data_IF_624511203439
#
_entry.id   IF_624511203439
#
_cell.length_a   1.000
_cell.length_b   1.000
_cell.length_c   1.000
_cell.angle_alpha   90.00
_cell.angle_beta   90.00
_cell.angle_gamma   90.00
#
_symmetry.space_group_name_H-M   'P 1'
#
loop_
_entity.id
_entity.type
_entity.pdbx_description
1 polymer ?
#
# COMPACT_ATOMS: atom_id res chain seq x y z
N UNK A 1 -5.23 6.60 -21.96
CA UNK A 1 -3.48 6.54 -20.92
C UNK A 1 -2.89 7.64 -20.91
N UNK A 2 -2.31 8.66 -19.71
CA UNK A 2 -1.25 9.46 -20.31
C UNK A 2 0.22 8.92 -20.73
N UNK A 3 0.42 9.98 -21.57
CA UNK A 3 1.90 9.09 -22.11
C UNK A 3 3.05 8.25 -21.23
N UNK A 4 3.00 9.25 -20.10
CA UNK A 4 3.41 8.77 -18.57
C UNK A 4 3.33 7.87 -17.61
N UNK A 5 2.35 6.50 -17.91
CA UNK A 5 1.89 6.16 -17.03
C UNK A 5 2.93 5.00 -16.06
N UNK A 6 3.11 4.54 -15.13
CA UNK A 6 4.07 3.79 -14.46
C UNK A 6 4.15 2.47 -15.19
N UNK A 7 5.06 1.42 -15.80
CA UNK A 7 4.98 0.34 -16.38
C UNK A 7 5.28 -0.46 -15.31
N UNK A 8 6.44 0.20 -13.94
CA UNK A 8 6.63 -1.23 -12.95
C UNK A 8 5.70 -1.08 -11.90
N UNK A 9 5.59 -1.70 -10.85
CA UNK A 9 5.64 -1.79 -9.82
C UNK A 9 5.91 -2.68 -8.93
N UNK A 10 6.25 -2.19 -7.58
CA UNK A 10 6.51 -3.05 -6.25
C UNK A 10 4.89 -3.48 -5.41
N UNK A 11 5.13 -3.95 -5.14
CA UNK A 11 4.54 -5.05 -3.73
C UNK A 11 5.12 -5.41 -2.86
N UNK A 12 5.02 -4.98 -1.56
CA UNK A 12 5.55 -4.60 -0.26
C UNK A 12 5.08 -6.33 0.31
N UNK A 13 5.02 -7.27 0.46
CA UNK A 13 4.30 -8.71 0.82
C UNK A 13 5.02 -9.67 1.80
N UNK A 14 6.17 -9.19 2.53
CA UNK A 14 7.08 -10.47 3.05
C UNK A 14 6.01 -10.22 4.32
N UNK A 15 5.40 -9.76 5.00
CA UNK A 15 5.08 -9.64 6.72
C UNK A 15 4.25 -10.63 6.93
N UNK A 16 4.49 -11.65 8.53
CA UNK A 16 3.47 -12.39 8.77
C UNK A 16 2.32 -12.43 8.84
N UNK A 17 1.24 -11.23 9.39
CA UNK A 17 0.23 -10.40 9.56
C UNK A 17 -0.52 -11.80 11.02
N UNK A 18 0.08 -11.65 11.58
CA UNK A 18 0.11 -12.19 12.72
C UNK A 18 -1.77 -11.90 13.63
N UNK A 19 -1.79 -10.87 13.08
CA UNK A 19 -3.50 -10.23 13.66
C UNK A 19 -4.60 -11.25 12.77
N UNK A 20 -4.40 -11.77 11.67
CA UNK A 20 -5.41 -12.51 10.96
C UNK A 20 -4.69 -13.93 11.47
N UNK A 21 -4.51 -14.68 12.16
CA UNK A 21 -4.55 -15.62 12.98
C UNK A 21 -5.92 -16.17 13.32
N UNK A 22 -6.36 -17.48 13.11
CA UNK A 22 -5.72 -18.51 12.32
C UNK A 22 -5.55 -18.66 10.61
N UNK A 23 -6.03 -17.77 10.08
CA UNK A 23 -6.32 -17.63 8.45
C UNK A 23 -4.44 -17.43 8.21
N UNK A 24 -3.74 -16.49 8.64
CA UNK A 24 -2.45 -16.92 8.16
C UNK A 24 -1.53 -17.58 8.48
N UNK A 25 -2.25 -18.83 9.65
CA UNK A 25 -1.02 -19.63 9.95
C UNK A 25 -0.84 -20.68 8.24
N UNK A 26 -1.69 -20.67 7.76
CA UNK A 26 -1.57 -21.84 6.52
C UNK A 26 -1.41 -20.68 5.00
N UNK A 27 -1.62 -20.01 5.04
CA UNK A 27 -1.29 -18.62 4.06
C UNK A 27 -0.81 -17.31 4.52
N UNK A 28 0.06 -16.41 3.48
CA UNK A 28 0.32 -15.65 3.57
C UNK A 28 -0.72 -14.01 3.69
N UNK A 29 -0.58 -13.19 4.74
CA UNK A 29 -1.48 -12.29 4.55
C UNK A 29 -2.11 -11.67 3.13
N UNK A 30 -1.04 -11.73 2.29
CA UNK A 30 -2.12 -10.84 0.62
C UNK A 30 -2.88 -12.09 0.03
N UNK A 31 -2.90 -13.13 0.01
CA UNK A 31 -3.56 -14.43 0.00
C UNK A 31 -4.73 -14.25 0.58
N UNK A 32 -5.08 -13.59 1.58
CA UNK A 32 -6.37 -13.60 2.40
C UNK A 32 -7.27 -13.18 1.83
N UNK A 33 -8.51 -13.91 1.39
CA UNK A 33 -9.63 -13.56 0.63
C UNK A 33 -10.68 -12.53 0.86
N UNK A 34 -11.26 -11.51 0.00
CA UNK A 34 -12.13 -10.65 -0.10
C UNK A 34 -13.07 -11.07 -0.84
N UNK A 35 -14.30 -11.66 -0.41
CA UNK A 35 -15.20 -12.66 -1.54
C UNK A 35 -14.75 -13.70 -2.58
N UNK A 36 -13.58 -14.06 -2.01
CA UNK A 36 -13.06 -15.20 -2.78
C UNK A 36 -11.37 -14.66 -3.76
N UNK A 37 -11.56 -13.20 -3.45
CA UNK A 37 -10.67 -13.23 -4.40
C UNK A 37 -8.89 -12.71 -3.24
N UNK A 38 -7.64 -13.20 -3.71
CA UNK A 38 -6.79 -12.73 -2.90
C UNK A 38 -6.63 -11.17 -2.86
N UNK A 39 -5.94 -10.26 -1.93
CA UNK A 39 -5.56 -9.25 -1.69
C UNK A 39 -4.81 -8.98 -2.77
N UNK A 40 -3.55 -10.04 -2.68
CA UNK A 40 -3.03 -9.56 -4.18
C UNK A 40 -2.96 -9.83 -5.58
N UNK A 41 -3.92 -10.46 -5.87
CA UNK A 41 -4.73 -10.80 -6.97
C UNK A 41 -5.34 -9.94 -7.67
N UNK A 42 -6.24 -8.92 -6.34
CA UNK A 42 -7.12 -7.94 -6.74
C UNK A 42 -5.72 -6.59 -7.00
N UNK A 43 -5.10 -6.14 -6.56
CA UNK A 43 -3.64 -5.71 -6.48
C UNK A 43 -3.34 -5.66 -8.10
N UNK A 44 -2.99 -6.88 -8.14
CA UNK A 44 -2.32 -7.59 -9.97
C UNK A 44 -3.21 -7.07 -11.05
N UNK A 45 -4.31 -7.46 -10.77
CA UNK A 45 -5.21 -7.24 -11.65
C UNK A 45 -5.63 -5.91 -12.22
N UNK A 46 -5.72 -4.93 -11.33
CA UNK A 46 -5.89 -3.78 -11.63
C UNK A 46 -4.76 -3.31 -11.94
N UNK A 47 -3.27 -2.97 -11.76
CA UNK A 47 -2.01 -3.27 -11.89
C UNK A 47 -1.94 -3.11 -13.92
N UNK A 48 -2.68 -4.48 -14.23
CA UNK A 48 -2.35 -5.02 -15.28
C UNK A 48 -3.56 -4.55 -16.46
N UNK A 49 -4.97 -4.13 -15.55
CA UNK A 49 -5.65 -3.50 -16.81
C UNK A 49 -5.10 -1.87 -16.62
N UNK A 50 -4.51 -1.60 -15.99
CA UNK A 50 -3.96 0.34 -15.91
C UNK A 50 -2.86 0.49 -16.71
N UNK A 51 -2.07 -0.78 -17.55
CA UNK A 51 -1.20 -1.16 -18.43
C UNK A 51 0.43 -1.21 -17.57
N UNK A 52 0.23 -1.60 -15.94
CA UNK A 52 2.10 -2.06 -15.86
C UNK A 52 2.15 -3.13 -16.68
N UNK A 53 3.07 -3.36 -16.79
CA UNK A 53 4.29 -4.18 -17.37
C UNK A 53 4.57 -5.66 -16.22
N UNK A 54 5.75 -5.15 -15.67
CA UNK A 54 6.22 -5.62 -14.81
C UNK A 54 5.99 -5.05 -12.87
N UNK A 55 5.65 -6.64 -12.54
CA UNK A 55 5.65 -5.94 -10.84
C UNK A 55 6.76 -6.79 -10.13
N UNK A 56 7.36 -6.13 -9.52
CA UNK A 56 8.21 -6.60 -8.23
C UNK A 56 7.57 -7.13 -7.23
N UNK A 57 7.56 -8.32 -6.17
CA UNK A 57 6.85 -8.56 -5.77
C UNK A 57 7.96 -8.78 -3.77
N UNK A 58 7.92 -8.07 -3.29
CA UNK A 58 8.76 -8.34 -1.85
C UNK A 58 8.10 -9.73 -1.15
N UNK A 59 8.98 -10.49 -0.94
CA UNK A 59 7.86 -11.83 -0.33
C UNK A 59 9.24 -12.11 0.75
N UNK A 60 8.66 -12.52 2.19
CA UNK A 60 8.92 -13.10 2.91
C UNK A 60 8.51 -14.36 3.73
N UNK A 61 7.50 -13.81 4.36
CA UNK A 61 6.30 -15.27 5.06
C UNK A 61 5.77 -16.16 4.09
N UNK A 62 6.17 -17.48 4.37
CA UNK A 62 5.22 -18.29 3.04
C UNK A 62 5.40 -17.53 1.39
N UNK A 63 6.93 -17.40 1.60
CA UNK A 63 7.46 -16.84 0.07
C UNK A 63 6.72 -18.02 -1.47
N UNK A 64 6.85 -19.32 -0.86
CA UNK A 64 6.30 -20.34 -1.80
C UNK A 64 4.99 -19.96 -2.79
N UNK A 65 4.10 -20.13 -1.05
CA UNK A 65 2.38 -19.49 -1.77
C UNK A 65 2.29 -18.33 -2.22
N UNK A 66 3.05 -17.36 -2.09
CA UNK A 66 2.85 -15.98 -3.42
C UNK A 66 3.16 -16.43 -4.34
N UNK A 67 4.71 -17.04 -4.58
CA UNK A 67 5.04 -17.55 -5.92
C UNK A 67 4.62 -18.54 -6.56
N UNK A 68 3.72 -19.65 -6.00
CA UNK A 68 2.92 -20.75 -6.24
C UNK A 68 1.74 -19.79 -6.98
N UNK A 69 1.30 -18.48 -6.30
CA UNK A 69 -0.04 -18.58 -6.63
C UNK A 69 0.10 -17.42 -8.07
N UNK A 70 1.02 -16.28 -7.50
CA UNK A 70 1.25 -15.87 -8.97
C UNK A 70 2.03 -15.98 -10.14
N UNK A 71 2.78 -16.76 -9.98
CA UNK A 71 3.82 -17.47 -11.42
C UNK A 71 4.75 -16.48 -11.52
N UNK A 72 5.58 -16.67 -12.10
CA UNK A 72 6.45 -15.66 -13.00
C UNK A 72 5.75 -14.54 -13.90
N UNK A 73 4.35 -14.76 -14.31
CA UNK A 73 3.19 -13.79 -15.00
C UNK A 73 1.93 -14.21 -14.25
N UNK A 74 1.36 -13.13 -14.49
CA UNK A 74 -0.41 -12.62 -13.96
C UNK A 74 -0.75 -11.75 -14.99
N UNK A 75 -1.93 -12.69 -15.72
CA UNK A 75 -2.42 -12.21 -16.92
C UNK A 75 -0.98 -11.39 -18.21
N UNK A 76 -1.33 -10.25 -17.85
CA UNK A 76 -0.15 -10.03 -19.55
C UNK A 76 0.82 -9.45 -18.02
N UNK A 77 1.05 -8.82 -16.97
CA UNK A 77 1.84 -8.79 -16.74
C UNK A 77 3.09 -9.45 -15.98
N UNK A 78 4.35 -9.25 -15.88
CA UNK A 78 5.43 -10.01 -16.01
C UNK A 78 5.83 -10.22 -14.10
N UNK A 79 5.94 -10.92 -13.80
CA UNK A 79 6.32 -11.27 -11.89
C UNK A 79 7.62 -11.33 -11.75
N UNK A 80 8.51 -10.74 -10.46
CA UNK A 80 9.64 -10.86 -10.03
C UNK A 80 9.56 -11.10 -9.25
N UNK A 81 10.31 -11.31 -8.21
CA UNK A 81 10.42 -11.29 -6.56
C UNK A 81 11.57 -11.23 -5.88
N UNK A 82 11.63 -10.31 -4.98
CA UNK A 82 12.98 -9.76 -4.07
C UNK A 82 12.52 -10.86 -2.70
N UNK A 83 14.07 -11.24 -2.02
CA UNK A 83 12.89 -11.98 -1.13
C UNK A 83 13.64 -11.38 0.47
N UNK A 84 12.78 -11.10 0.98
CA UNK A 84 13.25 -10.35 2.51
C UNK A 84 13.07 -11.71 3.28
N UNK A 85 14.43 -12.63 4.07
CA UNK A 85 15.08 -13.61 4.34
C UNK A 85 14.89 -13.08 6.10
N UNK A 86 15.00 -11.77 5.90
CA UNK A 86 14.59 -11.60 8.02
C UNK A 86 13.14 -10.44 8.15
N UNK A 87 12.50 -10.94 7.41
CA UNK A 87 11.10 -10.17 7.37
C UNK A 87 10.40 -10.69 8.97
N UNK A 88 10.85 -11.36 9.67
CA UNK A 88 10.28 -11.50 10.89
C UNK A 88 11.07 -9.91 11.95
N UNK A 89 11.50 -9.34 11.39
CA UNK A 89 12.78 -8.96 12.22
C UNK A 89 12.65 -7.91 11.85
N UNK A 90 12.28 -7.09 10.72
CA UNK A 90 12.47 -5.99 9.95
C UNK A 90 11.19 -5.41 9.31
N UNK A 91 11.07 -4.20 8.97
CA UNK A 91 9.62 -3.26 9.01
C UNK A 91 9.96 -3.01 7.49
N UNK A 92 8.48 -2.44 6.52
CA UNK A 92 8.33 -2.54 5.34
C UNK A 92 9.41 -1.74 4.61
N UNK A 93 10.17 -0.46 5.41
CA UNK A 93 11.20 0.22 4.68
C UNK A 93 12.23 -0.87 4.25
N UNK A 94 12.64 -1.54 5.16
CA UNK A 94 13.65 -2.58 4.57
C UNK A 94 12.85 -3.58 3.46
N UNK A 95 12.06 -3.78 3.68
CA UNK A 95 11.78 -4.37 2.16
C UNK A 95 11.52 -3.90 0.49
N UNK A 96 11.15 -2.77 0.77
CA UNK A 96 11.54 -1.45 0.14
C UNK A 96 12.80 -1.38 -0.47
N UNK A 97 13.83 -1.51 0.86
CA UNK A 97 14.99 -1.21 0.55
C UNK A 97 15.67 -2.80 -0.68
N UNK A 98 15.30 -3.59 0.05
CA UNK A 98 15.79 -4.94 -0.50
C UNK A 98 15.39 -4.78 -2.15
N UNK A 99 14.24 -4.24 -2.93
CA UNK A 99 13.77 -4.32 -3.82
C UNK A 99 14.06 -2.80 -4.57
N UNK A 100 15.00 -1.86 -4.22
CA UNK A 100 15.35 -0.70 -4.56
C UNK A 100 15.76 -0.49 -5.75
N UNK A 101 16.43 -1.67 -6.69
CA UNK A 101 16.82 -2.09 -7.60
C UNK A 101 15.75 -1.89 -8.77
N UNK A 102 14.90 -2.50 -8.23
CA UNK A 102 13.17 -2.54 -9.22
C UNK A 102 12.92 -1.20 -9.69
N UNK A 103 12.94 -0.04 -8.52
CA UNK A 103 12.48 0.91 -8.95
C UNK A 103 13.60 1.96 -9.46
N UNK A 104 14.35 1.24 -9.99
CA UNK A 104 15.71 2.41 -10.89
C UNK A 104 14.87 2.17 -12.02
N UNK A 105 13.86 1.75 -12.16
CA UNK A 105 13.51 1.45 -13.90
C UNK A 105 12.63 2.14 -14.59
N UNK A 106 12.08 3.46 -13.60
CA UNK A 106 11.53 4.24 -14.51
C UNK A 106 10.49 4.85 -12.85
N UNK A 107 9.46 5.62 -13.22
CA UNK A 107 8.05 5.89 -12.31
C UNK A 107 8.09 4.62 -12.14
N UNK A 108 7.49 4.47 -10.51
CA UNK A 108 7.34 3.52 -10.09
C UNK A 108 5.54 3.73 -9.50
N UNK A 109 5.22 2.67 -8.96
CA UNK A 109 3.76 2.35 -8.21
C UNK A 109 4.15 1.80 -6.89
N UNK A 110 3.91 2.06 -5.44
CA UNK A 110 4.77 1.50 -4.65
C UNK A 110 3.36 0.96 -3.42
N UNK A 111 2.93 -0.32 -3.60
CA UNK A 111 1.21 -0.72 -2.72
C UNK A 111 2.11 -1.52 -1.73
N UNK A 112 1.57 -1.23 -0.96
CA UNK A 112 1.71 -2.48 0.34
C UNK A 112 0.70 -3.72 0.26
N UNK A 113 1.18 -4.73 0.51
CA UNK A 113 0.23 -6.14 -0.18
C UNK A 113 -0.94 -6.54 1.16
N UNK A 114 -1.53 -5.41 1.45
CA UNK A 114 -2.71 -5.69 2.71
C UNK A 114 -3.65 -4.77 1.99
N UNK A 115 -4.00 -3.86 1.21
CA UNK A 115 -5.10 -3.05 0.93
C UNK A 115 -5.92 -3.57 -0.25
N UNK A 116 -7.22 -3.92 -0.17
CA UNK A 116 -7.83 -4.15 -0.90
C UNK A 116 -8.85 -3.15 -1.64
N UNK A 117 -8.63 -2.44 -2.47
CA UNK A 117 -9.78 -1.60 -3.29
C UNK A 117 -9.97 -1.75 -4.61
N UNK A 118 -11.00 -1.08 -4.96
CA UNK A 118 -11.37 -0.55 -6.55
C UNK A 118 -10.29 -0.05 -7.55
N UNK A 119 -10.36 -0.30 -8.64
CA UNK A 119 -9.48 0.05 -9.90
C UNK A 119 -9.07 1.99 -9.93
N UNK A 120 -10.28 2.73 -9.89
CA UNK A 120 -10.51 3.66 -9.59
C UNK A 120 -9.30 4.50 -8.44
N UNK A 121 -9.02 3.84 -7.76
CA UNK A 121 -8.55 4.55 -6.70
C UNK A 121 -6.59 4.50 -7.46
N UNK A 122 -6.15 3.26 -8.23
CA UNK A 122 -4.95 3.28 -8.87
C UNK A 122 -5.04 4.18 -10.19
N UNK A 123 -6.35 4.27 -10.81
CA UNK A 123 -6.49 5.17 -11.73
C UNK A 123 -6.57 6.78 -11.54
N UNK A 124 -6.73 6.93 -10.42
CA UNK A 124 -6.47 8.21 -10.19
C UNK A 124 -5.50 8.71 -9.38
N UNK A 125 -4.85 7.88 -8.84
CA UNK A 125 -2.80 7.92 -8.42
C UNK A 125 -2.33 8.09 -9.81
N UNK A 126 -2.29 7.10 -10.93
CA UNK A 126 -1.78 7.29 -12.07
C UNK A 126 -1.79 8.80 -13.41
N UNK A 127 -3.32 9.05 -13.15
CA UNK A 127 -3.55 10.47 -13.73
C UNK A 127 -3.11 11.89 -12.93
N UNK A 128 -2.72 11.28 -11.74
CA UNK A 128 -2.31 12.76 -11.17
C UNK A 128 -1.18 13.38 -11.68
N UNK A 129 -1.12 14.87 -11.80
CA UNK A 129 -0.12 15.65 -12.23
C UNK A 129 1.03 15.64 -11.66
N UNK A 130 1.24 15.59 -10.18
CA UNK A 130 2.28 15.23 -9.47
C UNK A 130 3.26 14.77 -9.38
N UNK A 131 4.55 14.59 -10.09
CA UNK A 131 5.13 13.49 -9.68
C UNK A 131 5.49 12.30 -8.85
N UNK A 132 4.85 13.00 -7.85
CA UNK A 132 4.70 11.88 -6.69
C UNK A 132 3.27 12.11 -6.03
N UNK A 133 2.62 11.22 -5.75
CA UNK A 133 1.60 11.18 -5.06
C UNK A 133 1.30 9.60 -4.22
N UNK A 134 0.37 9.68 -3.25
CA UNK A 134 0.11 8.91 -2.53
C UNK A 134 -1.73 9.07 -2.35
N UNK A 135 -2.60 7.91 -2.36
CA UNK A 135 -3.60 7.80 -1.91
C UNK A 135 -3.85 7.96 -0.79
N UNK A 136 -5.14 8.65 -0.27
CA UNK A 136 -5.72 8.81 1.13
C UNK A 136 -7.04 9.32 1.21
N UNK A 137 -7.59 8.86 2.14
CA UNK A 137 -9.23 9.02 2.72
C UNK A 137 -9.58 9.36 3.93
N UNK A 138 -10.79 10.31 3.98
CA UNK A 138 -10.98 10.84 5.54
C UNK A 138 -10.47 10.15 6.71
N UNK A 139 -9.94 10.08 8.01
CA UNK A 139 -9.41 9.06 8.61
C UNK A 139 -10.87 8.95 9.77
N UNK A 140 -11.44 8.29 9.92
CA UNK A 140 -12.81 7.95 10.65
C UNK A 140 -12.29 6.90 11.81
N UNK A 141 -13.29 7.17 12.37
CA UNK A 141 -12.81 6.14 14.27
C UNK A 141 -13.04 4.82 13.92
N UNK A 142 -13.54 4.35 13.26
CA UNK A 142 -12.55 2.79 12.99
C UNK A 142 -11.35 2.71 12.35
N UNK A 143 -11.02 3.89 11.71
CA UNK A 143 -9.61 3.46 11.64
C UNK A 143 -8.74 3.23 12.30
N UNK A 144 -7.39 3.08 12.16
CA UNK A 144 -6.11 2.88 13.26
C UNK A 144 -4.94 2.98 12.04
N UNK A 145 -3.92 3.51 12.50
CA UNK A 145 -2.53 3.43 11.78
C UNK A 145 -2.07 4.50 11.57
N UNK A 146 -1.79 5.04 10.14
CA UNK A 146 -1.09 6.33 9.98
C UNK A 146 -2.30 6.99 9.26
N UNK A 147 -1.94 8.23 9.38
CA UNK A 147 -3.07 9.61 9.28
C UNK A 147 -1.91 10.68 8.59
N UNK A 148 -2.20 11.28 7.72
CA UNK A 148 -1.66 12.56 7.56
C UNK A 148 -2.52 14.11 7.69
N UNK A 149 -1.61 15.35 7.53
CA UNK A 149 -2.01 16.35 7.36
C UNK A 149 -2.01 16.67 5.88
N UNK A 150 -3.03 17.49 5.57
CA UNK A 150 -2.44 18.13 4.01
C UNK A 150 -2.67 19.40 4.43
N UNK A 151 -1.58 20.56 4.04
CA UNK A 151 -1.60 21.73 3.05
C UNK A 151 -2.25 22.30 2.72
N UNK A 152 -2.59 23.37 2.42
CA UNK A 152 -3.76 24.13 1.71
C UNK A 152 -3.42 24.00 -0.15
N UNK A 153 -2.50 23.24 -0.34
CA UNK A 153 -2.07 23.25 -1.72
C UNK A 153 -1.90 21.78 -2.35
N UNK A 154 -3.07 20.97 -1.27
CA UNK A 154 -2.85 19.63 -1.52
C UNK A 154 -2.20 18.48 -1.71
N UNK A 155 -1.10 18.84 -0.62
CA UNK A 155 0.31 18.29 -0.47
C UNK A 155 0.29 17.52 1.13
N UNK A 156 0.87 16.51 1.08
CA UNK A 156 0.78 15.81 2.22
C UNK A 156 2.13 16.92 3.30
N UNK A 157 1.69 17.79 4.45
CA UNK A 157 2.62 17.94 5.23
C UNK A 157 2.94 17.71 6.40
N UNK A 158 2.16 16.45 7.12
CA UNK A 158 2.97 15.95 8.46
C UNK A 158 2.39 14.80 8.29
N UNK A 159 2.90 13.71 8.80
CA UNK A 159 2.62 12.12 8.98
C UNK A 159 2.71 11.63 10.38
N UNK A 160 1.27 11.58 10.92
CA UNK A 160 1.11 11.16 12.03
C UNK A 160 0.89 9.56 12.28
N UNK A 161 1.89 8.92 12.81
CA UNK A 161 2.08 7.54 13.07
C UNK A 161 1.07 7.24 14.33
N UNK A 162 0.28 5.71 13.91
CA UNK A 162 -0.10 5.14 15.15
C UNK A 162 -1.52 5.50 15.84
N UNK A 163 -2.13 6.59 14.77
CA UNK A 163 -3.19 6.96 15.20
C UNK A 163 -4.43 6.07 15.06
N UNK A 164 -5.36 6.90 16.07
CA UNK A 164 -7.21 5.76 16.86
C UNK A 164 -7.97 6.84 16.84
N UNK A 165 -9.06 6.47 16.71
CA UNK A 165 -10.55 7.19 16.92
C UNK A 165 -10.32 8.36 18.12
N UNK A 166 -9.10 7.98 19.29
CA UNK A 166 -8.92 8.87 20.39
C UNK A 166 -8.12 10.61 19.84
N UNK A 167 -7.52 9.40 18.87
CA UNK A 167 -6.66 11.21 18.14
C UNK A 167 -7.35 12.19 17.05
N UNK A 168 -8.99 11.75 16.85
CA UNK A 168 -9.70 12.76 16.33
C UNK A 168 -10.34 13.66 17.77
N UNK A 169 -9.79 15.24 17.17
CA UNK A 169 -10.15 16.15 17.70
C UNK A 169 -11.38 16.61 16.73
N UNK A 170 -12.74 16.83 17.32
CA UNK A 170 -14.10 17.35 16.91
C UNK A 170 -13.63 18.89 16.39
N UNK A 171 -12.61 19.60 16.66
CA UNK A 171 -12.43 20.96 16.14
C UNK A 171 -10.73 20.72 15.74
N UNK A 172 -10.08 19.85 15.81
CA UNK A 172 -8.60 19.73 15.21
C UNK A 172 -8.80 19.72 13.77
N UNK A 173 -7.77 20.12 12.63
CA UNK A 173 -7.36 19.68 11.31
C UNK A 173 -7.71 18.47 10.91
N UNK A 174 -8.91 18.35 9.70
CA UNK A 174 -8.72 17.29 9.05
C UNK A 174 -7.95 15.98 9.07
N UNK A 175 -7.70 14.94 9.45
CA UNK A 175 -6.76 13.57 9.35
C UNK A 175 -7.62 12.86 8.32
N UNK A 176 -6.02 12.40 7.67
CA UNK A 176 -7.07 11.67 5.81
C UNK A 176 -5.95 10.12 6.50
N UNK A 177 -6.39 8.78 6.16
CA UNK A 177 -5.88 7.97 6.42
C UNK A 177 -4.87 7.42 5.28
N UNK A 178 -3.51 7.17 5.20
CA UNK A 178 -2.70 6.96 4.34
C UNK A 178 -3.20 5.17 3.67
N UNK A 179 -3.30 4.89 2.43
CA UNK A 179 -4.07 4.02 2.28
C UNK A 179 -2.45 3.32 1.65
N UNK A 180 -1.12 3.50 2.01
CA UNK A 180 -0.07 3.18 1.49
C UNK A 180 0.06 2.86 0.09
N UNK A 181 -0.21 2.92 -1.32
CA UNK A 181 -0.46 3.21 -2.47
C UNK A 181 0.27 4.11 -3.03
N UNK A 182 0.98 4.40 -3.66
CA UNK A 182 2.12 5.77 -3.83
C UNK A 182 2.36 5.55 -5.39
N UNK A 183 2.21 6.60 -5.96
CA UNK A 183 3.47 7.19 -7.26
C UNK A 183 4.65 7.62 -7.18
N UNK A 184 5.79 7.27 -7.42
CA UNK A 184 7.02 7.65 -7.26
C UNK A 184 7.92 8.08 -8.62
N UNK A 185 8.11 9.34 -9.01
CA UNK A 185 8.87 9.60 -10.50
C UNK A 185 10.01 9.18 -9.94
N UNK A 186 10.73 8.58 -11.31
CA UNK A 186 12.11 7.81 -11.53
C UNK A 186 13.39 9.12 -10.67
N UNK A 187 12.90 9.97 -10.63
CA UNK A 187 13.80 11.38 -10.33
C UNK A 187 13.85 11.04 -8.81
N UNK A 188 12.89 11.38 -8.23
CA UNK A 188 12.72 11.10 -6.90
C UNK A 188 13.35 9.99 -6.15
N UNK A 189 12.99 9.02 -6.74
CA UNK A 189 13.36 7.73 -6.16
C UNK A 189 15.08 7.46 -6.51
N UNK A 190 15.51 7.98 -7.18
CA UNK A 190 17.23 8.23 -7.76
C UNK A 190 17.39 9.39 -6.65
N UNK A 191 17.22 10.18 -6.51
CA UNK A 191 17.31 11.56 -5.93
C UNK A 191 17.38 11.77 -4.49
N UNK A 192 16.30 11.13 -4.03
CA UNK A 192 15.62 11.41 -2.41
C UNK A 192 15.50 9.82 -1.50
N UNK A 193 14.59 8.90 -2.42
CA UNK A 193 13.98 7.79 -1.74
C UNK A 193 15.15 6.86 -1.10
N UNK A 194 16.03 6.32 -2.53
CA UNK A 194 16.82 4.91 -2.43
C UNK A 194 18.14 5.43 -1.66
N UNK A 195 18.55 6.91 -1.50
CA UNK A 195 19.49 7.63 -0.51
C UNK A 195 19.20 7.54 1.11
N UNK A 196 18.14 7.71 0.92
CA UNK A 196 17.26 7.82 2.53
C UNK A 196 16.85 6.25 2.95
N UNK A 197 16.81 5.58 2.10
CA UNK A 197 16.69 4.23 2.45
C UNK A 197 18.07 3.55 3.05
N UNK A 198 19.02 4.00 1.92
CA UNK A 198 20.60 3.43 2.57
C UNK A 198 21.05 4.06 3.74
N UNK A 199 20.26 5.57 3.90
CA UNK A 199 20.78 6.28 5.38
C UNK A 199 20.07 5.17 6.57
N UNK A 200 19.08 5.23 6.07
CA UNK A 200 18.48 4.41 7.42
C UNK A 200 18.87 3.00 7.61
N UNK A 201 19.20 2.41 6.54
CA UNK A 201 19.50 0.85 7.11
C UNK A 201 20.90 0.98 7.43
N UNK A 202 22.03 2.13 6.88
CA UNK A 202 23.48 1.96 7.65
C UNK A 202 23.18 2.26 8.99
N UNK A 203 22.20 3.49 9.28
CA UNK A 203 22.33 3.76 10.62
C UNK A 203 20.90 2.67 11.66
N UNK A 204 21.35 1.62 11.22
CA UNK A 204 20.32 0.46 11.74
C UNK A 204 18.64 0.48 11.90
N UNK A 205 18.27 1.40 11.04
CA UNK A 205 16.54 1.62 11.52
C UNK A 205 16.36 0.50 11.07
N UNK A 206 16.40 -0.89 10.43
CA UNK A 206 15.92 -2.14 9.79
C UNK A 206 14.47 -2.47 10.37
N UNK A 207 13.47 -2.19 11.37
CA UNK A 207 12.39 -2.16 11.48
C UNK A 207 11.57 -0.84 11.29
N UNK A 208 12.12 0.08 10.69
CA UNK A 208 11.02 0.75 10.12
C UNK A 208 10.36 0.83 9.16
N UNK A 209 8.63 1.17 9.34
CA UNK A 209 7.96 1.35 7.94
C UNK A 209 7.97 2.40 7.00
N UNK A 210 7.64 2.15 5.61
CA UNK A 210 7.53 3.07 4.76
C UNK A 210 7.37 4.48 5.06
N UNK A 211 5.92 4.59 5.85
CA UNK A 211 5.69 5.67 6.18
C UNK A 211 6.28 6.48 7.22
N UNK A 212 7.56 5.81 8.06
CA UNK A 212 8.54 6.83 8.73
C UNK A 212 10.22 7.05 7.90
N UNK A 213 9.79 6.51 6.59
CA UNK A 213 10.56 7.17 5.17
C UNK A 213 9.95 8.08 4.59
N UNK A 214 8.50 8.30 4.43
CA UNK A 214 7.88 9.39 3.60
C UNK A 214 7.82 10.61 4.78
N UNK A 215 7.58 10.41 6.21
CA UNK A 215 7.60 11.48 7.20
C UNK A 215 8.47 11.98 6.87
N UNK A 216 10.16 11.22 7.16
CA UNK A 216 11.15 11.68 7.15
C UNK A 216 11.60 12.87 6.03
N UNK A 217 11.42 12.24 4.45
CA UNK A 217 11.61 12.70 3.18
C UNK A 217 10.45 14.31 3.01
N UNK A 218 9.31 14.17 3.69
CA UNK A 218 8.47 15.02 3.40
C UNK A 218 8.63 16.01 4.88
N UNK A 219 8.93 15.77 5.73
CA UNK A 219 8.79 16.90 6.67
C UNK A 219 10.48 17.75 7.24
N UNK A 220 11.10 16.89 6.39
CA UNK A 220 12.98 16.97 6.65
C UNK A 220 13.59 16.95 5.69
N UNK A 221 13.34 16.61 4.12
CA UNK A 221 13.97 17.12 3.05
C UNK A 221 13.68 17.94 2.16
N UNK A 222 12.00 18.28 2.34
CA UNK A 222 11.50 19.15 1.53
C UNK A 222 10.40 18.20 0.82
N UNK A 223 10.33 16.93 0.25
CA UNK A 223 9.69 16.09 -0.17
C UNK A 223 8.18 16.37 -0.71
N UNK A 224 7.86 17.19 -1.89
CA UNK A 224 6.62 17.24 -2.35
C UNK A 224 5.85 16.29 -2.92
N UNK A 225 4.78 15.75 -1.86
CA UNK A 225 4.21 14.22 -2.22
C UNK A 225 2.81 14.96 -2.12
N UNK A 226 2.30 14.81 -3.66
CA UNK A 226 0.26 15.31 -3.28
C UNK A 226 -0.31 14.09 -2.65
N UNK A 227 -1.08 14.67 -2.32
CA UNK A 227 -2.55 13.57 -2.01
C UNK A 227 -3.59 13.61 -2.82
N UNK A 228 -3.40 12.15 -3.56
CA UNK A 228 -4.79 11.79 -3.99
C UNK A 228 -5.77 11.20 -3.42
N UNK A 229 -7.01 12.07 -3.26
CA UNK A 229 -8.10 11.79 -2.29
C UNK A 229 -8.90 10.33 -2.70
N UNK A 230 -9.37 10.08 -2.30
CA UNK A 230 -10.09 8.89 -2.64
C UNK A 230 -11.39 8.75 -1.72
N UNK A 231 -11.92 9.91 -1.39
CA UNK A 231 -13.17 9.25 -0.07
C UNK A 231 -14.66 9.24 -0.55
N UNK A 232 -14.90 9.05 -2.04
CA UNK A 232 -15.94 8.67 -2.29
C UNK A 232 -15.13 6.80 -3.09
N UNK A 233 -13.95 6.35 -2.69
CA UNK A 233 -13.84 4.99 -3.75
C UNK A 233 -13.76 4.11 -2.34
N UNK A 234 -14.05 2.87 -3.09
CA UNK A 234 -14.19 1.70 -2.14
C UNK A 234 -12.80 1.43 -2.03
N UNK A 235 -12.10 1.17 -0.69
CA UNK A 235 -11.09 0.26 -0.19
C UNK A 235 -10.82 0.15 1.34
N UNK A 236 -9.91 -1.24 1.53
CA UNK A 236 -9.30 -0.88 2.92
C UNK A 236 -8.48 -1.94 2.84
N UNK A 237 -7.64 -1.66 4.19
CA UNK A 237 -6.76 -2.48 4.67
C UNK A 237 -7.38 -3.46 5.44
N UNK A 238 -6.54 -4.63 5.16
CA UNK A 238 -6.94 -5.78 6.08
C UNK A 238 -5.93 -6.23 7.25
N UNK A 239 -6.29 -5.53 8.33
CA UNK A 239 -5.29 -5.88 9.21
C UNK A 239 -4.90 -6.86 10.61
N UNK A 240 -6.70 -7.35 10.49
CA UNK A 240 -7.29 -8.14 11.52
C UNK A 240 -8.48 -8.74 10.98
N UNK A 241 -9.24 -9.71 11.39
CA UNK A 241 -10.70 -10.56 11.02
C UNK A 241 -11.84 -9.38 11.00
N UNK A 242 -11.52 -8.51 11.65
CA UNK A 242 -12.99 -7.58 11.56
C UNK A 242 -12.43 -6.58 10.62
N UNK A 243 -10.84 -6.19 10.51
CA UNK A 243 -10.97 -5.37 9.15
C UNK A 243 -11.52 -6.14 7.88
N UNK A 244 -11.24 -7.64 7.84
CA UNK A 244 -11.24 -8.78 6.79
C UNK A 244 -13.23 -8.50 6.52
N UNK A 245 -14.12 -8.49 7.50
CA UNK A 245 -15.39 -8.38 7.76
C UNK A 245 -16.06 -7.13 7.14
N UNK A 246 -14.99 -6.16 7.51
CA UNK A 246 -15.77 -4.94 7.20
C UNK A 246 -15.20 -4.20 5.75
N UNK A 247 -14.34 -4.88 5.06
CA UNK A 247 -13.87 -5.00 3.68
C UNK A 247 -14.71 -6.08 2.61
N UNK A 248 -15.18 -7.25 3.29
CA UNK A 248 -16.25 -7.68 2.87
C UNK A 248 -17.71 -7.01 2.97
N UNK A 249 -17.97 -6.46 3.27
CA UNK A 249 -19.21 -5.40 3.72
C UNK A 249 -19.17 -4.25 2.62
N UNK A 250 -18.13 -4.07 2.70
CA UNK A 250 -17.63 -2.67 1.59
C UNK A 250 -17.71 -3.21 0.02
N UNK A 251 -17.17 -4.00 -0.11
CA UNK A 251 -17.18 -5.17 -1.90
C UNK A 251 -18.01 -5.38 -1.66
N UNK A 252 -19.53 -6.02 -0.82
CA UNK A 252 -20.79 -6.74 -1.27
C UNK A 252 -21.46 -6.05 -2.53
N UNK A 253 -21.75 -7.04 -3.08
CA UNK A 253 -22.46 -6.83 -4.77
C UNK A 253 -23.54 -5.76 -3.99
N UNK A 254 -24.41 -4.68 -4.79
CA UNK A 254 -25.70 -4.28 -4.66
C UNK A 254 -26.48 -5.35 -5.21
N UNK A 255 -27.20 -6.20 -4.10
CA UNK A 255 -28.47 -7.07 -4.05
C UNK A 255 -28.34 -8.53 -3.25
N UNK A 256 -26.91 -8.71 -2.94
CA UNK A 256 -26.42 -9.55 -1.65
C UNK A 256 -27.42 -9.06 -0.15
N UNK A 257 -29.00 -9.08 0.31
CA UNK A 257 -29.59 -8.77 1.54
C UNK A 257 -28.90 -9.81 1.71
N UNK A 258 -28.12 -9.91 3.40
CA UNK A 258 -28.19 -10.92 4.26
C UNK A 258 -29.23 -11.45 4.47
N UNK A 259 -29.13 -12.83 4.28
CA UNK A 259 -30.82 -13.88 4.84
C UNK A 259 -31.08 -14.14 6.21
N UNK A 260 -30.06 -13.22 7.47
CA UNK A 260 -30.56 -12.83 8.87
C UNK A 260 -30.53 -12.13 9.28
N UNK A 261 -31.37 -11.12 8.79
CA UNK A 261 -32.08 -9.72 9.59
C UNK A 261 -33.33 -10.21 9.61
N UNK A 262 -33.87 -10.94 10.34
CA UNK A 262 -35.23 -11.50 10.38
C UNK A 262 -35.51 -12.96 11.38
N UNK A 263 -35.37 -12.07 12.11
CA UNK A 263 -35.45 -13.07 13.43
C UNK A 263 -35.95 -12.34 14.70
#
# INVERSE_FOLDING_TARGET
MPVNAPKHALILAAGVGSRLRPLTDLSPKPLVRVHGIPILHNALHHLGRLGVEQVTIAVGYRKEAIQEACGSRFGNVAIKYVESAVYDRTGSAYSLWLARDALLCGDSLVLEGDVFFEENVLRQLIVSEAPNAAAVAPFHELMQGTAVLLSDLGFISEFRLKQTARNLIADGPPLYKTMNLLRLSASTLRSAVIPALDDMIRAGATQAYTEELLSYLVETRGLLLAAVRCDDLRWYEIDDVEDLRTAERIFAKAGTLDPTAHG
#
